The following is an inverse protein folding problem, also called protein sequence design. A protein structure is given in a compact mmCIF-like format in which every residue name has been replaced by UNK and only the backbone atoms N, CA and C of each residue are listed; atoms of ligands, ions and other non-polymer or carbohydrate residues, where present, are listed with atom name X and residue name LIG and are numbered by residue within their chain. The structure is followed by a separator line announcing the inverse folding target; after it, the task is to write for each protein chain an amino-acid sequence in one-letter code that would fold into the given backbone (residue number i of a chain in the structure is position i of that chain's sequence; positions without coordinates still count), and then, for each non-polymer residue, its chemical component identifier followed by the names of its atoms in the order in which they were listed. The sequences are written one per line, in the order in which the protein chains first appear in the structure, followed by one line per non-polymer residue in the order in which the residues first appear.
data_IF_484237444946
#
_entry.id   IF_484237444946
#
_cell.length_a   1.000
_cell.length_b   1.000
_cell.length_c   1.000
_cell.angle_alpha   90.00
_cell.angle_beta   90.00
_cell.angle_gamma   90.00
#
_symmetry.space_group_name_H-M   'P 1'
#
loop_
_entity.id
_entity.type
_entity.pdbx_description
1 polymer ?
#
# COMPACT_ATOMS: atom_id res chain seq x y z
N UNK A 1 7.73 -12.65 -1.42
CA UNK A 1 7.63 -11.03 -1.27
C UNK A 1 7.22 -10.57 0.23
N UNK A 2 6.65 -11.36 1.32
CA UNK A 2 6.03 -10.82 2.58
C UNK A 2 7.87 -10.43 2.88
N UNK A 3 8.66 -11.43 3.42
CA UNK A 3 10.29 -11.26 3.39
C UNK A 3 10.57 -9.60 3.31
N UNK A 4 10.50 -9.52 1.88
CA UNK A 4 10.80 -8.35 0.91
C UNK A 4 9.93 -7.22 1.73
N UNK A 5 8.60 -7.47 1.92
CA UNK A 5 8.00 -6.28 2.60
C UNK A 5 8.67 -5.57 3.65
N UNK A 6 9.32 -6.42 4.50
CA UNK A 6 9.40 -6.92 5.76
C UNK A 6 10.38 -5.78 5.98
N UNK A 7 12.09 -6.46 4.94
CA UNK A 7 13.12 -5.40 4.85
C UNK A 7 12.88 -3.79 3.98
N UNK A 8 12.37 -4.13 3.44
CA UNK A 8 11.90 -2.78 2.77
C UNK A 8 11.46 -1.65 4.11
N UNK A 9 10.59 -2.10 5.02
CA UNK A 9 9.77 -1.26 6.18
C UNK A 9 11.29 -1.12 7.31
N UNK A 10 12.17 -2.50 7.26
CA UNK A 10 12.99 -1.95 8.21
C UNK A 10 14.40 -1.28 7.82
N UNK A 11 14.66 -1.14 6.59
CA UNK A 11 15.66 -0.18 5.77
C UNK A 11 14.65 1.31 6.30
N UNK A 12 13.41 1.46 5.79
CA UNK A 12 12.84 3.08 5.94
C UNK A 12 12.82 3.01 7.55
N UNK A 13 12.48 2.17 8.27
CA UNK A 13 13.02 2.64 10.15
C UNK A 13 14.70 3.03 10.25
N UNK A 14 15.50 1.94 9.87
CA UNK A 14 16.83 2.19 10.20
C UNK A 14 17.61 3.73 9.53
N UNK A 15 17.20 3.97 8.48
CA UNK A 15 17.56 4.82 7.67
C UNK A 15 16.60 6.26 7.54
N UNK A 16 16.26 6.16 8.61
CA UNK A 16 15.00 7.21 8.86
C UNK A 16 14.22 7.86 7.74
N UNK A 17 13.75 7.17 6.89
CA UNK A 17 12.96 7.34 5.45
C UNK A 17 11.43 6.82 5.53
N UNK A 18 10.81 8.05 4.66
CA UNK A 18 9.39 7.81 4.13
C UNK A 18 10.07 7.63 2.71
N UNK A 19 9.78 6.66 1.91
CA UNK A 19 9.94 7.16 -0.08
C UNK A 19 10.08 5.25 -0.90
N UNK A 20 9.70 5.43 -1.62
CA UNK A 20 9.76 4.55 -2.08
C UNK A 20 10.93 4.07 -2.81
N UNK A 21 12.71 4.97 -3.28
CA UNK A 21 13.13 4.93 -2.71
C UNK A 21 14.56 5.40 -1.94
N UNK A 22 15.38 4.62 -1.57
CA UNK A 22 16.23 4.73 -0.05
C UNK A 22 17.10 5.96 -0.34
N UNK A 23 17.11 6.49 0.63
CA UNK A 23 18.50 7.72 -0.01
C UNK A 23 19.99 7.68 -0.74
N UNK A 24 19.98 6.31 -0.64
CA UNK A 24 21.01 5.45 -0.89
C UNK A 24 21.24 5.58 -2.87
N UNK A 25 19.72 5.52 -2.96
CA UNK A 25 19.29 5.03 -4.35
C UNK A 25 18.71 3.50 -4.94
N UNK A 26 18.54 3.02 -3.28
CA UNK A 26 17.81 1.42 -3.28
C UNK A 26 16.43 1.39 -3.97
N UNK A 27 15.75 0.79 -4.79
CA UNK A 27 14.67 0.47 -5.54
C UNK A 27 14.23 0.07 -4.49
N UNK A 28 12.41 -0.06 -4.50
CA UNK A 28 11.87 -1.63 -4.01
C UNK A 28 12.22 -2.72 -4.43
N UNK A 29 12.20 -3.11 -5.46
CA UNK A 29 12.52 -4.06 -6.41
C UNK A 29 14.28 -4.94 -5.71
N UNK A 30 14.67 -4.03 -5.61
CA UNK A 30 16.11 -4.53 -5.07
C UNK A 30 15.84 -5.62 -3.47
N UNK A 31 14.88 -5.26 -2.63
CA UNK A 31 14.76 -5.98 -1.86
C UNK A 31 13.66 -7.54 -2.25
N UNK A 32 12.82 -7.19 -3.68
CA UNK A 32 12.21 -8.72 -4.05
C UNK A 32 12.89 -9.35 -4.65
N UNK A 33 13.93 -8.75 -5.02
CA UNK A 33 15.28 -9.59 -5.46
C UNK A 33 16.31 -10.67 -4.53
N UNK A 34 16.45 -9.67 -3.56
CA UNK A 34 17.28 -10.30 -2.41
C UNK A 34 16.67 -11.66 -1.89
N UNK A 35 15.71 -11.72 -1.92
CA UNK A 35 14.64 -12.87 -1.86
C UNK A 35 15.05 -13.95 -2.65
N UNK A 36 15.58 -13.53 -3.63
CA UNK A 36 15.35 -14.91 -4.41
C UNK A 36 14.33 -14.85 -5.06
N UNK A 37 13.46 -14.14 -5.30
CA UNK A 37 12.31 -14.11 -5.79
C UNK A 37 12.26 -13.46 -7.65
N UNK A 38 11.80 -14.31 -8.45
CA UNK A 38 11.94 -13.60 -9.71
C UNK A 38 10.70 -13.62 -10.42
N UNK A 39 10.49 -12.41 -11.01
CA UNK A 39 8.95 -11.65 -11.44
C UNK A 39 9.41 -11.11 -12.25
N UNK A 40 8.18 -10.70 -13.76
CA UNK A 40 8.09 -9.79 -15.22
C UNK A 40 7.65 -8.68 -15.01
N UNK A 41 6.92 -8.74 -13.43
CA UNK A 41 6.77 -7.18 -12.95
C UNK A 41 6.33 -7.14 -11.90
N UNK A 42 6.42 -6.16 -11.57
CA UNK A 42 6.40 -5.37 -9.78
C UNK A 42 5.55 -4.34 -9.65
N UNK A 43 4.64 -4.45 -8.40
CA UNK A 43 4.54 -3.06 -8.10
C UNK A 43 4.22 -2.97 -5.89
N UNK A 44 4.54 -1.48 -5.56
CA UNK A 44 4.51 -1.11 -4.31
C UNK A 44 3.41 0.08 -3.94
N UNK A 45 2.89 -0.11 -2.89
CA UNK A 45 2.01 0.30 -2.06
C UNK A 45 2.38 0.91 -0.62
N UNK A 46 2.49 2.10 -0.11
CA UNK A 46 3.27 2.41 0.86
C UNK A 46 1.80 3.39 1.91
N UNK A 47 2.02 2.81 2.96
CA UNK A 47 0.78 3.45 3.92
C UNK A 47 1.98 3.63 5.85
N UNK A 48 1.61 4.98 6.00
CA UNK A 48 1.88 5.16 7.37
C UNK A 48 0.87 5.71 8.27
N UNK A 49 1.24 5.18 9.66
CA UNK A 49 0.35 5.43 10.90
C UNK A 49 -1.55 5.45 10.60
N UNK A 50 -1.84 4.34 9.87
CA UNK A 50 -2.74 4.38 9.62
C UNK A 50 -3.59 3.30 11.45
N UNK A 51 -4.51 3.87 12.29
CA UNK A 51 -5.05 2.80 13.53
C UNK A 51 -5.63 1.77 12.90
N UNK A 52 -6.65 1.58 11.47
CA UNK A 52 -7.32 0.72 11.49
C UNK A 52 -6.90 0.19 9.95
N UNK A 53 -6.81 -0.75 9.64
CA UNK A 53 -6.78 -2.08 8.52
C UNK A 53 -7.86 -1.52 6.82
N UNK A 54 -8.70 -1.24 7.94
CA UNK A 54 -10.01 -0.92 6.70
C UNK A 54 -10.11 0.73 6.01
N UNK A 55 -9.97 1.95 6.93
CA UNK A 55 -9.39 3.06 6.72
C UNK A 55 -8.11 3.02 5.46
N UNK A 56 -6.81 2.22 6.51
CA UNK A 56 -5.87 2.04 5.06
C UNK A 56 -6.30 1.73 3.78
N UNK A 57 -6.84 0.77 3.50
CA UNK A 57 -7.69 0.29 2.21
C UNK A 57 -8.74 0.86 1.73
N UNK A 58 -9.51 1.58 2.67
CA UNK A 58 -10.08 2.90 1.85
C UNK A 58 -9.66 3.83 1.27
N UNK A 59 -8.35 4.42 1.94
CA UNK A 59 -7.22 5.54 1.99
C UNK A 59 -6.54 5.00 0.24
N UNK A 60 -6.13 4.07 0.36
CA UNK A 60 -5.67 3.37 -0.84
C UNK A 60 -6.92 2.99 -2.41
N UNK A 61 -7.95 2.98 -2.22
CA UNK A 61 -8.72 2.46 -2.97
C UNK A 61 -9.39 4.17 -3.29
N UNK A 62 -9.05 4.71 -2.50
CA UNK A 62 -9.33 6.30 -2.81
C UNK A 62 -8.28 6.87 -3.69
N UNK A 63 -7.20 6.30 -3.31
CA UNK A 63 -6.05 6.47 -4.56
C UNK A 63 -5.90 6.52 -5.78
N UNK A 64 -5.80 7.41 -7.02
CA UNK A 64 -5.73 6.57 -7.97
C UNK A 64 -4.24 5.74 -8.23
N UNK A 65 -3.29 6.68 -7.74
CA UNK A 65 -1.98 5.79 -7.90
C UNK A 65 -2.26 4.57 -7.31
N UNK A 66 -2.33 3.84 -5.93
CA UNK A 66 -2.46 3.24 -5.39
C UNK A 66 -3.54 1.98 -5.44
N UNK A 67 -4.59 2.37 -6.19
CA UNK A 67 -5.32 1.58 -6.69
C UNK A 67 -4.96 1.10 -7.57
N UNK A 68 -4.78 1.78 -8.70
CA UNK A 68 -4.12 1.02 -9.81
C UNK A 68 -2.90 -0.08 -10.00
N UNK A 69 -2.57 0.05 -8.99
CA UNK A 69 -1.50 -1.23 -8.19
C UNK A 69 -2.19 -2.68 -7.62
N UNK A 70 -3.59 -2.50 -6.85
CA UNK A 70 -4.42 -3.10 -6.72
C UNK A 70 -5.35 -3.88 -7.43
N UNK A 71 -5.59 -2.88 -8.16
CA UNK A 71 -6.65 -3.51 -9.41
C UNK A 71 -6.02 -4.05 -10.49
N UNK A 72 -4.71 -3.97 -10.32
CA UNK A 72 -3.58 -4.44 -11.49
C UNK A 72 -3.55 -5.80 -11.75
N UNK A 73 -4.34 -6.61 -12.73
CA UNK A 73 -4.52 -7.68 -12.99
C UNK A 73 -2.87 -8.62 -13.36
N UNK A 74 -1.96 -7.61 -14.07
CA UNK A 74 -0.55 -8.44 -14.26
C UNK A 74 -0.61 -9.16 -13.13
N UNK A 75 -0.38 -8.42 -11.97
CA UNK A 75 -0.20 -9.17 -10.47
C UNK A 75 -0.93 -10.19 -9.96
N UNK A 76 -0.70 -11.53 -9.67
CA UNK A 76 -0.90 -12.10 -9.35
C UNK A 76 -0.16 -12.83 -7.97
N UNK A 77 0.56 -12.31 -7.70
CA UNK A 77 1.26 -12.10 -5.74
C UNK A 77 0.89 -11.05 -5.12
N UNK A 78 0.67 -11.18 -3.63
CA UNK A 78 1.23 -9.80 -2.88
C UNK A 78 1.59 -10.82 -1.65
N UNK A 79 2.68 -9.60 -0.94
CA UNK A 79 3.30 -9.72 0.27
C UNK A 79 2.92 -8.53 1.04
N UNK A 80 2.60 -8.43 2.26
CA UNK A 80 2.32 -7.14 2.85
C UNK A 80 2.83 -7.62 4.52
N UNK A 81 3.98 -6.60 4.89
CA UNK A 81 4.51 -6.14 6.45
C UNK A 81 3.39 -5.08 7.25
N UNK A 82 3.61 -4.92 8.60
CA UNK A 82 3.37 -4.08 8.97
C UNK A 82 4.68 -4.09 9.97
N UNK A 83 5.11 -3.02 9.76
CA UNK A 83 6.48 -2.78 10.74
C UNK A 83 6.48 -1.21 11.66
N UNK A 84 6.31 -1.92 12.76
CA UNK A 84 6.37 -0.69 13.78
C UNK A 84 8.11 -0.11 14.08
N UNK A 85 8.11 0.84 14.66
CA UNK A 85 9.83 1.71 14.99
C UNK A 85 9.91 2.79 15.23
N UNK A 86 11.11 3.31 15.21
CA UNK A 86 10.76 5.12 15.23
C UNK A 86 11.35 5.73 13.79
N UNK A 87 10.85 6.09 13.48
CA UNK A 87 10.76 7.52 12.46
C UNK A 87 11.15 8.99 12.83
N UNK A 88 12.43 9.22 12.55
CA UNK A 88 12.41 10.68 12.99
C UNK A 88 12.26 10.91 14.36
N UNK A 89 12.51 9.86 15.16
CA UNK A 89 12.12 9.58 16.81
C UNK A 89 10.63 9.91 17.10
N UNK A 90 9.49 9.81 16.03
CA UNK A 90 8.41 9.38 16.13
C UNK A 90 8.20 8.20 16.27
N UNK A 91 7.79 7.29 17.11
CA UNK A 91 7.40 6.30 17.02
C UNK A 91 5.86 6.14 15.90
N UNK A 92 6.18 5.56 14.98
CA UNK A 92 5.56 4.85 13.40
C UNK A 92 5.26 3.63 12.94
N UNK A 93 4.54 3.59 12.47
CA UNK A 93 4.27 2.29 11.81
C UNK A 93 3.43 2.12 10.55
N UNK A 94 4.70 1.50 9.83
CA UNK A 94 4.89 1.04 8.46
C UNK A 94 3.65 -0.04 7.90
N UNK A 95 3.00 -0.07 6.61
CA UNK A 95 2.64 -0.81 5.83
C UNK A 95 3.12 -0.47 4.55
N UNK A 96 3.99 -1.93 4.75
CA UNK A 96 4.16 -2.10 2.99
C UNK A 96 3.80 -2.63 2.35
N UNK A 97 2.99 -2.58 1.42
CA UNK A 97 2.81 -3.76 0.52
C UNK A 97 3.21 -4.16 -1.11
N UNK A 98 3.48 -5.15 -1.21
CA UNK A 98 4.60 -5.15 -2.41
C UNK A 98 3.75 -6.55 -3.37
N UNK A 99 3.39 -6.23 -4.60
CA UNK A 99 2.90 -7.07 -5.67
C UNK A 99 4.07 -7.82 -6.19
N UNK A 100 3.43 -9.15 -6.70
CA UNK A 100 4.12 -9.19 -8.04
C UNK A 100 3.52 -10.18 -9.08
N UNK A 101 3.95 -10.49 -10.57
CA UNK A 101 3.86 -11.43 -11.39
C UNK A 101 4.92 -12.52 -11.50
N UNK A 102 5.12 -13.78 -10.67
CA UNK A 102 6.16 -14.51 -10.67
C UNK A 102 6.22 -14.96 -12.04
N UNK A 103 8.39 -15.15 -12.77
CA UNK A 103 8.35 -15.67 -13.38
C UNK A 103 8.44 -17.02 -13.63
N UNK A 104 7.73 -17.91 -14.54
CA UNK A 104 7.90 -19.38 -14.71
C UNK A 104 9.48 -19.75 -15.01
N UNK A 105 9.56 -19.99 -13.87
CA UNK A 105 10.87 -20.73 -13.72
C UNK A 105 11.50 -21.96 -14.83
N UNK A 106 11.51 -21.68 -15.87
CA UNK A 106 11.65 -23.22 -17.36
C UNK A 106 13.07 -23.78 -16.35
N UNK A 107 13.30 -25.03 -15.57
CA UNK A 107 13.00 -25.67 -15.17
C UNK A 107 14.15 -26.47 -16.20
N UNK A 108 15.16 -25.98 -16.84
CA UNK A 108 15.99 -26.45 -17.78
C UNK A 108 16.61 -27.86 -16.91
N UNK A 109 16.12 -28.62 -17.10
CA UNK A 109 16.30 -30.46 -16.54
C UNK A 109 17.86 -30.70 -17.55
N UNK A 110 18.60 -30.20 -17.08
CA UNK A 110 20.24 -30.49 -16.82
C UNK A 110 20.20 -31.80 -17.17
N UNK A 111 19.86 -32.73 -17.44
CA UNK A 111 19.77 -34.46 -17.80
C UNK A 111 21.41 -34.43 -17.49
N UNK A 112 21.63 -35.62 -16.53
CA UNK A 112 23.27 -36.12 -16.26
C UNK A 112 22.87 -37.88 -16.41
N UNK A 113 21.76 -38.33 -17.41
CA UNK A 113 21.76 -40.20 -16.95
C UNK A 113 20.87 -40.36 -18.47
N UNK A 114 21.82 -40.40 -19.37
CA UNK A 114 21.11 -41.06 -21.06
C UNK A 114 22.79 -41.50 -21.55
N UNK A 115 23.03 -42.50 -20.11
CA UNK A 115 24.44 -42.97 -20.89
C UNK A 115 24.22 -45.08 -20.49
N UNK A 116 22.86 -45.09 -20.98
CA UNK A 116 22.59 -46.47 -21.20
C UNK A 116 21.55 -46.83 -21.75
N UNK A 117 21.56 -46.95 -23.14
CA UNK A 117 21.13 -47.30 -24.07
C UNK A 117 21.48 -47.51 -25.41
N UNK A 118 22.17 -48.29 -25.50
CA UNK A 118 22.97 -48.52 -27.00
C UNK A 118 22.96 -50.16 -26.75
N UNK A 119 22.07 -50.34 -27.89
CA UNK A 119 22.38 -51.84 -28.47
C UNK A 119 20.80 -52.21 -29.42
N UNK A 120 20.16 -52.49 -30.08
CA UNK A 120 20.94 -53.15 -31.32
C UNK A 120 20.17 -52.82 -32.74
N UNK A 121 21.00 -53.19 -33.91
CA UNK A 121 20.36 -53.12 -34.79
C UNK A 121 19.57 -51.99 -35.48
N UNK A 122 20.16 -51.25 -37.06
CA UNK A 122 20.41 -51.92 -38.37
C UNK A 122 20.76 -50.82 -39.17
N UNK A 123 22.28 -51.32 -39.72
CA UNK A 123 22.98 -50.40 -40.96
C UNK A 123 21.81 -51.31 -42.15
N UNK A 124 20.75 -50.10 -42.86
CA UNK A 124 20.64 -50.21 -44.54
C UNK A 124 21.01 -48.75 -44.93
N UNK A 125 21.96 -48.63 -45.92
CA UNK A 125 22.15 -47.56 -46.92
C UNK A 125 21.59 -47.57 -47.76
N UNK A 126 20.57 -46.33 -48.02
CA UNK A 126 20.19 -45.55 -49.91
C UNK A 126 21.02 -44.42 -49.77
N UNK A 127 21.97 -43.60 -49.91
CA UNK A 127 21.63 -42.20 -51.36
C UNK A 127 20.18 -41.64 -51.51
N UNK A 128 21.04 -40.10 -51.82
CA UNK A 128 20.62 -39.01 -51.49
C UNK A 128 19.84 -38.31 -52.51
N UNK A 129 18.37 -37.37 -52.21
CA UNK A 129 17.80 -36.16 -53.00
C UNK A 129 17.98 -34.79 -52.42
N UNK A 130 18.72 -34.31 -53.08
CA UNK A 130 18.86 -32.72 -53.18
C UNK A 130 17.24 -32.25 -53.15
N UNK A 131 16.97 -31.08 -51.77
CA UNK A 131 16.36 -30.30 -52.74
C UNK A 131 16.51 -28.33 -51.83
N UNK A 132 17.42 -28.18 -52.31
CA UNK A 132 17.94 -26.47 -52.07
C UNK A 132 16.77 -25.64 -51.96
N UNK A 133 16.34 -24.89 -51.08
CA UNK A 133 16.03 -23.43 -50.99
C UNK A 133 16.29 -22.54 -50.13
N UNK A 134 17.09 -21.88 -49.66
CA UNK A 134 17.16 -20.83 -49.43
C UNK A 134 16.22 -19.87 -48.27
N UNK A 135 17.17 -19.51 -47.05
CA UNK A 135 17.16 -18.53 -46.68
C UNK A 135 17.13 -17.33 -47.18
N UNK A 136 16.43 -16.09 -46.76
CA UNK A 136 17.32 -15.37 -45.91
C UNK A 136 16.35 -13.98 -44.97
N UNK A 137 17.06 -14.46 -43.58
CA UNK A 137 17.91 -13.03 -42.54
C UNK A 137 16.71 -11.83 -42.72
N UNK A 138 16.35 -11.30 -41.25
CA UNK A 138 16.79 -10.04 -41.27
C UNK A 138 16.07 -9.79 -39.74
N UNK A 139 16.64 -10.06 -38.89
CA UNK A 139 16.70 -8.48 -37.70
C UNK A 139 16.72 -7.24 -38.21
N UNK A 140 16.72 -5.91 -37.31
CA UNK A 140 15.86 -5.35 -36.30
C UNK A 140 15.15 -4.09 -36.53
N UNK A 141 14.18 -3.54 -35.52
CA UNK A 141 14.20 -2.46 -35.09
C UNK A 141 13.02 -2.00 -34.84
N UNK A 142 12.56 -1.32 -33.97
CA UNK A 142 11.88 -0.57 -33.49
C UNK A 142 11.08 0.58 -34.23
N UNK A 143 9.72 1.20 -34.29
CA UNK A 143 8.78 2.10 -34.48
C UNK A 143 7.52 2.51 -34.55
N UNK A 144 7.17 3.23 -33.49
CA UNK A 144 6.18 4.06 -32.84
C UNK A 144 4.93 4.05 -33.45
N UNK A 145 3.97 4.45 -32.30
CA UNK A 145 3.23 4.77 -32.13
C UNK A 145 1.89 4.48 -33.31
N UNK A 146 0.02 4.22 -32.98
CA UNK A 146 -0.91 4.91 -32.95
C UNK A 146 -2.17 4.39 -32.18
N UNK A 147 -2.78 5.30 -31.83
CA UNK A 147 -3.35 5.63 -30.85
C UNK A 147 -4.61 6.47 -31.73
N UNK A 148 -5.80 6.66 -31.50
CA UNK A 148 -7.21 6.35 -30.52
C UNK A 148 -8.23 5.70 -31.20
N UNK A 149 -9.38 5.71 -30.17
CA UNK A 149 -10.48 5.49 -30.56
C UNK A 149 -11.09 3.98 -30.86
N UNK A 150 -11.91 3.21 -29.60
CA UNK A 150 -13.17 3.22 -29.74
C UNK A 150 -13.90 2.89 -28.33
N UNK A 151 -14.85 3.32 -27.94
CA UNK A 151 -15.77 3.18 -26.87
C UNK A 151 -15.99 3.61 -25.43
N UNK A 152 -16.32 4.82 -25.24
CA UNK A 152 -17.25 5.12 -24.34
C UNK A 152 -18.11 4.32 -23.63
N UNK A 153 -17.67 3.62 -22.30
CA UNK A 153 -18.46 2.81 -21.43
C UNK A 153 -18.79 3.88 -20.26
N UNK A 154 -20.23 4.51 -20.80
CA UNK A 154 -20.80 5.76 -19.53
C UNK A 154 -21.39 4.84 -18.42
N UNK A 155 -20.99 4.36 -17.63
CA UNK A 155 -21.65 3.62 -16.33
C UNK A 155 -22.07 4.25 -15.60
N UNK A 156 -23.69 4.98 -15.46
CA UNK A 156 -24.24 5.96 -14.73
C UNK A 156 -24.11 5.75 -12.98
N UNK A 157 -23.20 6.72 -12.76
CA UNK A 157 -23.08 6.70 -11.21
C UNK A 157 -24.12 6.88 -10.36
N UNK A 158 -24.86 5.60 -9.96
CA UNK A 158 -25.68 5.43 -8.93
C UNK A 158 -25.14 6.01 -7.79
N UNK A 159 -25.64 7.27 -7.69
CA UNK A 159 -25.57 8.01 -5.76
C UNK A 159 -26.04 7.03 -4.88
N UNK A 160 -25.46 6.18 -4.71
CA UNK A 160 -26.29 4.74 -3.37
C UNK A 160 -25.16 5.92 -2.76
N UNK A 161 -26.15 6.56 -1.58
CA UNK A 161 -26.23 7.47 -0.56
C UNK A 161 -25.45 6.41 0.72
N UNK A 162 -23.95 5.74 0.51
CA UNK A 162 -23.27 5.39 1.68
C UNK A 162 -23.62 6.09 2.72
N UNK A 163 -24.58 5.57 3.68
CA UNK A 163 -24.30 5.98 4.95
C UNK A 163 -22.76 4.98 5.25
N UNK A 164 -21.78 6.17 5.92
CA UNK A 164 -20.55 6.22 5.78
C UNK A 164 -20.39 5.66 7.34
N UNK A 165 -20.31 4.46 6.86
CA UNK A 165 -20.00 3.30 8.28
C UNK A 165 -18.81 4.21 9.04
N UNK A 166 -18.53 4.72 9.85
CA UNK A 166 -17.95 5.59 10.67
C UNK A 166 -17.32 4.54 11.02
N UNK A 167 -15.61 4.44 10.69
CA UNK A 167 -13.91 3.45 11.28
C UNK A 167 -14.43 3.88 12.79
N UNK A 168 -14.31 2.79 13.66
CA UNK A 168 -13.97 2.64 15.27
C UNK A 168 -13.48 3.75 16.00
N UNK A 169 -11.79 4.12 15.04
CA UNK A 169 -11.60 5.61 15.58
C UNK A 169 -12.19 6.68 15.36
N UNK A 170 -13.17 7.12 13.96
CA UNK A 170 -13.65 8.08 14.36
C UNK A 170 -15.29 8.34 15.13
N UNK A 171 -15.67 6.81 15.18
CA UNK A 171 -16.29 6.90 16.38
C UNK A 171 -16.08 7.33 18.00
N UNK A 172 -14.98 6.80 18.19
CA UNK A 172 -14.42 6.75 19.66
C UNK A 172 -13.79 8.49 18.88
N UNK A 173 -13.14 9.00 18.10
CA UNK A 173 -13.04 10.63 17.75
C UNK A 173 -14.57 11.41 18.19
N UNK A 174 -15.53 11.06 17.59
CA UNK A 174 -16.90 11.72 17.64
C UNK A 174 -17.33 11.67 19.32
N UNK A 175 -17.21 10.67 19.72
CA UNK A 175 -18.05 10.00 20.84
C UNK A 175 -17.13 10.92 22.03
N UNK A 176 -15.54 10.81 22.04
CA UNK A 176 -15.03 11.97 22.68
C UNK A 176 -15.08 13.28 22.73
N UNK A 177 -15.27 14.00 20.87
CA UNK A 177 -15.58 15.04 21.37
C UNK A 177 -16.87 15.40 22.12
N UNK A 178 -18.35 14.58 21.32
CA UNK A 178 -18.95 15.09 21.77
C UNK A 178 -18.97 14.85 23.45
N UNK A 179 -18.63 14.29 24.01
CA UNK A 179 -18.43 14.78 25.74
C UNK A 179 -17.60 15.47 26.09
N UNK A 180 -16.57 15.94 25.22
CA UNK A 180 -16.11 16.99 25.67
C UNK A 180 -17.08 18.51 25.14
N UNK A 181 -17.14 18.39 24.11
CA UNK A 181 -18.40 19.07 24.16
C UNK A 181 -19.84 19.34 24.81
N UNK A 182 -20.06 18.23 25.35
CA UNK A 182 -21.31 18.32 26.70
C UNK A 182 -20.53 18.60 27.84
N UNK A 183 -19.82 18.33 28.15
CA UNK A 183 -18.85 18.80 29.38
C UNK A 183 -18.48 20.50 29.51
N UNK A 184 -18.29 21.14 28.16
CA UNK A 184 -17.67 22.42 27.88
C UNK A 184 -19.62 23.41 28.06
N UNK A 185 -20.33 22.50 27.47
CA UNK A 185 -21.87 22.89 27.32
C UNK A 185 -22.26 23.32 29.15
N UNK A 186 -21.64 22.20 30.16
CA UNK A 186 -22.39 21.89 31.53
C UNK A 186 -21.26 23.00 32.10
N UNK A 187 -20.82 23.54 32.03
CA UNK A 187 -19.23 24.20 32.61
C UNK A 187 -20.19 25.72 32.18
N UNK A 188 -20.20 26.04 31.09
CA UNK A 188 -20.46 27.11 30.66
C UNK A 188 -21.96 27.55 31.28
N UNK A 189 -23.07 26.62 31.29
CA UNK A 189 -24.34 26.64 31.49
C UNK A 189 -24.28 27.25 33.41
N UNK A 190 -23.38 25.86 34.29
CA UNK A 190 -22.99 26.67 35.74
C UNK A 190 -22.41 28.24 35.69
N UNK A 191 -21.20 28.15 34.65
CA UNK A 191 -20.90 29.68 35.13
C UNK A 191 -21.81 31.06 34.58
N UNK A 192 -23.28 30.79 33.35
CA UNK A 192 -24.14 31.45 33.74
C UNK A 192 -24.47 31.85 35.02
N UNK A 193 -25.00 30.60 35.73
CA UNK A 193 -25.82 30.73 36.73
C UNK A 193 -25.30 30.84 37.83
N UNK A 194 -24.16 30.91 37.69
CA UNK A 194 -23.39 32.00 38.69
C UNK A 194 -23.39 33.45 38.38
N UNK A 195 -23.14 33.61 37.44
CA UNK A 195 -23.13 35.16 37.08
C UNK A 195 -24.61 36.00 37.01
N UNK A 196 -25.81 35.07 36.95
CA UNK A 196 -27.11 35.31 37.12
C UNK A 196 -27.40 35.42 38.44
N UNK A 197 -27.15 34.60 39.19
CA UNK A 197 -27.65 34.26 40.47
C UNK A 197 -26.52 35.09 41.69
N UNK A 198 -25.29 35.16 41.29
CA UNK A 198 -24.56 35.91 42.37
C UNK A 198 -24.05 35.46 43.56
N UNK A 199 -23.40 33.85 43.62
CA UNK A 199 -23.18 33.12 44.26
C UNK A 199 -21.96 33.22 44.50
N UNK A 200 -21.07 33.54 45.73
CA UNK A 200 -19.63 33.62 45.84
C UNK A 200 -19.36 32.30 45.97
N UNK A 201 -18.59 32.19 44.72
CA UNK A 201 -17.66 30.46 45.04
C UNK A 201 -16.40 30.75 45.44
N UNK A 202 -16.20 29.96 46.10
CA UNK A 202 -14.33 29.96 46.67
C UNK A 202 -13.58 28.58 45.96
N UNK A 203 -14.46 28.25 44.91
CA UNK A 203 -13.16 27.37 44.27
C UNK A 203 -13.50 27.07 42.86
N UNK A 204 -12.33 26.76 41.87
CA UNK A 204 -12.42 26.65 40.84
C UNK A 204 -13.22 27.78 39.63
N UNK A 205 -11.82 28.43 38.82
CA UNK A 205 -12.74 29.05 37.87
C UNK A 205 -13.02 28.04 36.77
N UNK A 206 -13.93 27.84 36.17
CA UNK A 206 -15.10 27.36 35.19
C UNK A 206 -14.16 27.68 33.96
N UNK A 207 -13.67 28.89 33.46
CA UNK A 207 -13.07 29.38 32.50
C UNK A 207 -12.07 28.41 32.37
N UNK A 208 -10.96 28.29 33.31
CA UNK A 208 -9.58 27.80 33.11
C UNK A 208 -10.42 25.54 32.64
N UNK A 209 -11.13 25.54 32.81
CA UNK A 209 -11.68 23.91 32.57
C UNK A 209 -11.95 23.92 31.02
N UNK A 210 -13.30 25.11 31.04
CA UNK A 210 -13.20 24.91 29.12
C UNK A 210 -12.16 25.19 28.39
N UNK A 211 -11.69 26.30 28.96
CA UNK A 211 -10.29 26.89 27.88
C UNK A 211 -9.11 25.14 27.62
N UNK A 212 -8.98 24.30 29.08
CA UNK A 212 -8.42 23.13 28.48
C UNK A 212 -8.96 22.07 27.74
N UNK A 213 -10.59 21.86 27.77
CA UNK A 213 -11.42 20.94 27.28
C UNK A 213 -11.29 21.02 26.04
N UNK A 214 -11.41 22.95 25.79
CA UNK A 214 -11.35 23.20 23.76
C UNK A 214 -9.82 22.40 23.37
N UNK A 215 -8.68 22.70 23.91
CA UNK A 215 -7.39 22.24 23.66
C UNK A 215 -7.52 21.32 23.60
N UNK A 216 -7.66 20.13 24.29
CA UNK A 216 -7.92 18.87 23.97
C UNK A 216 -8.41 18.75 23.02
N UNK A 217 -9.68 18.76 22.70
CA UNK A 217 -10.54 19.00 21.60
C UNK A 217 -10.47 19.26 20.41
N UNK A 218 -9.21 20.22 20.26
CA UNK A 218 -8.45 20.64 18.93
C UNK A 218 -7.54 19.79 18.83
N UNK A 219 -6.73 19.75 19.97
CA UNK A 219 -5.68 18.38 20.03
C UNK A 219 -6.39 17.15 19.09
N UNK A 220 -7.37 16.28 19.33
CA UNK A 220 -7.86 15.22 18.78
C UNK A 220 -8.16 15.65 17.09
N UNK A 221 -8.72 16.97 16.77
CA UNK A 221 -9.37 16.84 15.58
C UNK A 221 -7.89 17.27 14.57
N UNK A 222 -6.91 17.65 15.28
CA UNK A 222 -5.10 18.06 14.77
C UNK A 222 -4.80 16.86 14.49
N UNK A 223 -4.74 15.32 15.27
CA UNK A 223 -4.38 14.16 15.20
C UNK A 223 -4.81 13.89 13.70
N UNK A 224 -3.79 14.08 12.80
CA UNK A 224 -3.83 13.15 11.74
C UNK A 224 -4.40 12.00 11.70
N UNK A 225 -5.08 11.29 10.64
CA UNK A 225 -4.85 9.87 10.55
C UNK A 225 -4.21 9.75 9.81
N UNK A 226 -3.51 8.56 9.48
CA UNK A 226 -2.73 8.18 8.49
C UNK A 226 -2.42 8.14 6.79
N UNK A 227 -0.76 8.63 6.18
CA UNK A 227 -0.69 8.87 4.86
C UNK A 227 -0.23 8.16 3.98
N UNK A 228 -0.62 7.82 2.89
CA UNK A 228 -0.77 7.35 1.99
C UNK A 228 1.41 8.16 1.16
N UNK A 229 1.73 6.95 0.90
CA UNK A 229 3.13 7.83 -0.20
C UNK A 229 2.65 6.98 -1.72
#
# INVERSE_FOLDING_TARGET
LEQAAIEKGKDMMEHGYWAHISPEGKDPWQFIQAQKYTYTSAGENLAKDFAETEAMIRAWMNSPTHRANILDTRFTETGIAVVDGQLDGVETTLVVQMFAHPSQQIAIITEPDIAQATRTSESTELTPELFLQSSPNAQPSMGKNLNPDVMSAQVVAVEDAKLAFLSPLQISKAVFLAVITLLIIVLLYDAYLERKYHTIRNVGKNIAHVSFLLFVGILIVILKGGTLL
#
